data_IF_453671293402
#
_entry.id   IF_453671293402
#
_cell.length_a   1.000
_cell.length_b   1.000
_cell.length_c   1.000
_cell.angle_alpha   90.00
_cell.angle_beta   90.00
_cell.angle_gamma   90.00
#
_symmetry.space_group_name_H-M   'P 1'
#
loop_
_entity.id
_entity.type
_entity.pdbx_description
1 polymer ?
#
# COMPACT_ATOMS: atom_id res chain seq x y z
N UNK A 1 -11.96 21.66 17.13
CA UNK A 1 -12.60 20.42 16.54
C UNK A 1 -11.51 19.56 15.41
N UNK A 2 -10.36 19.16 15.72
CA UNK A 2 -10.68 17.63 15.15
C UNK A 2 -9.99 17.14 14.30
N UNK A 3 -8.82 16.76 14.12
CA UNK A 3 -8.23 15.71 12.69
C UNK A 3 -6.70 15.21 13.30
N UNK A 4 -7.08 14.42 14.10
CA UNK A 4 -6.06 13.88 14.51
C UNK A 4 -5.57 12.29 14.13
N UNK A 5 -5.25 12.52 12.63
CA UNK A 5 -5.55 11.20 11.87
C UNK A 5 -4.57 10.59 11.52
N UNK A 6 -3.42 10.95 11.07
CA UNK A 6 -2.37 10.14 11.21
C UNK A 6 -1.34 10.35 12.07
N UNK A 7 -1.41 10.37 13.43
CA UNK A 7 -1.11 9.89 14.02
C UNK A 7 -0.01 8.79 14.76
N UNK A 8 0.95 8.59 14.12
CA UNK A 8 1.68 7.14 13.68
C UNK A 8 2.99 7.01 13.01
N UNK A 9 3.11 6.03 12.83
CA UNK A 9 4.81 5.26 12.45
C UNK A 9 5.39 6.36 11.75
N UNK A 10 6.61 7.23 11.55
CA UNK A 10 6.56 7.55 10.06
C UNK A 10 5.66 8.98 9.62
N UNK A 11 4.81 9.46 10.27
CA UNK A 11 3.83 10.74 10.34
C UNK A 11 4.10 10.75 8.84
N UNK A 12 5.35 11.88 8.32
CA UNK A 12 5.60 13.26 7.60
C UNK A 12 5.79 12.28 6.10
N UNK A 13 6.45 11.08 6.38
CA UNK A 13 6.48 10.04 5.05
C UNK A 13 5.16 9.43 4.43
N UNK A 14 4.86 9.15 5.15
CA UNK A 14 3.17 8.55 4.95
C UNK A 14 2.67 9.48 4.26
N UNK A 15 2.11 10.66 4.95
CA UNK A 15 1.95 12.08 4.45
C UNK A 15 2.21 12.27 2.95
N UNK A 16 3.36 12.46 2.91
CA UNK A 16 4.57 12.83 1.58
C UNK A 16 4.38 11.52 0.25
N UNK A 17 4.04 10.19 0.88
CA UNK A 17 3.46 9.11 0.13
C UNK A 17 2.72 9.48 -0.36
N UNK A 18 1.40 9.35 0.72
CA UNK A 18 0.28 9.22 0.08
C UNK A 18 -0.15 10.91 -0.87
N UNK A 19 0.13 11.84 -0.55
CA UNK A 19 -0.09 12.63 -1.64
C UNK A 19 0.73 12.37 -3.16
N UNK A 20 1.75 11.79 -3.38
CA UNK A 20 2.19 11.56 -4.47
C UNK A 20 1.31 10.28 -5.38
N UNK A 21 0.77 9.52 -4.31
CA UNK A 21 -0.47 8.31 -4.55
C UNK A 21 -1.78 8.78 -5.07
N UNK A 22 -2.22 9.87 -4.51
CA UNK A 22 -3.56 10.66 -4.62
C UNK A 22 -3.24 11.62 -6.36
N UNK A 23 -1.98 11.77 -6.33
CA UNK A 23 -2.18 12.29 -7.63
C UNK A 23 -1.30 11.36 -8.88
N UNK A 24 -1.63 10.23 -8.76
CA UNK A 24 -1.21 9.08 -9.80
C UNK A 24 -0.06 9.21 -10.47
N UNK A 25 1.35 9.41 -8.75
CA UNK A 25 2.73 9.51 -9.22
C UNK A 25 3.20 8.04 -8.90
N UNK A 26 4.78 7.67 -9.15
CA UNK A 26 5.58 6.58 -9.16
C UNK A 26 6.33 7.52 -7.86
N UNK A 27 6.43 6.79 -6.88
CA UNK A 27 7.53 6.95 -5.46
C UNK A 27 8.69 5.77 -5.67
N UNK A 28 9.76 6.02 -5.06
CA UNK A 28 10.42 4.91 -4.76
C UNK A 28 11.12 5.21 -3.46
N UNK A 29 11.26 4.17 -2.23
CA UNK A 29 11.81 4.56 -0.90
C UNK A 29 13.00 3.86 -0.55
N UNK A 30 14.29 4.69 -0.64
CA UNK A 30 15.76 4.15 -0.63
C UNK A 30 16.14 4.32 0.65
N UNK A 31 17.12 3.26 1.14
CA UNK A 31 17.51 3.58 2.28
C UNK A 31 18.08 2.32 3.07
N UNK A 32 19.25 2.07 3.49
CA UNK A 32 20.16 1.11 4.05
C UNK A 32 19.00 -0.34 4.44
N UNK A 33 19.59 -1.46 4.79
CA UNK A 33 19.19 -2.35 5.36
C UNK A 33 18.68 -1.99 7.13
N UNK A 34 17.22 -2.59 7.72
CA UNK A 34 16.87 -2.78 8.73
C UNK A 34 16.08 -1.38 9.22
N UNK A 35 16.17 -0.24 8.48
CA UNK A 35 15.25 1.08 8.39
C UNK A 35 14.15 0.80 8.12
N UNK A 36 13.68 -0.16 8.05
CA UNK A 36 12.09 -0.14 8.46
C UNK A 36 10.97 -0.37 7.00
N UNK A 37 11.87 0.70 5.94
CA UNK A 37 11.03 0.73 4.54
C UNK A 37 10.12 -0.46 4.13
N UNK A 38 10.34 -1.66 4.49
CA UNK A 38 9.08 -2.59 4.65
C UNK A 38 7.55 -2.92 5.63
N UNK A 39 8.11 -2.34 6.46
CA UNK A 39 6.87 -1.98 7.95
C UNK A 39 6.53 -0.26 7.28
N UNK A 40 7.33 0.19 6.26
CA UNK A 40 6.51 1.73 6.17
C UNK A 40 5.47 1.03 4.92
N UNK A 41 5.84 0.73 4.01
CA UNK A 41 5.07 -0.18 2.64
C UNK A 41 3.90 -1.04 3.41
N UNK A 42 4.23 -1.93 4.06
CA UNK A 42 2.95 -2.79 5.34
C UNK A 42 2.44 -1.93 5.91
N UNK A 43 2.44 -0.71 6.52
CA UNK A 43 1.54 0.35 6.51
C UNK A 43 0.80 0.89 5.62
N UNK A 44 1.45 1.71 4.85
CA UNK A 44 1.11 1.87 3.80
C UNK A 44 -0.46 1.40 2.95
N UNK A 45 -0.49 -0.10 3.19
CA UNK A 45 -0.99 -1.06 2.90
C UNK A 45 -1.77 -1.53 3.47
N UNK A 46 -2.17 -0.64 4.40
CA UNK A 46 -3.16 -0.73 5.83
C UNK A 46 -4.72 -0.20 5.84
N UNK A 47 -5.74 -0.64 5.39
CA UNK A 47 -6.74 -0.14 4.32
C UNK A 47 -6.82 1.28 6.01
N UNK A 48 -7.03 1.18 7.07
CA UNK A 48 -7.57 1.76 8.06
C UNK A 48 -6.96 3.30 8.12
N UNK A 49 -5.87 3.26 7.60
CA UNK A 49 -4.57 4.73 7.39
C UNK A 49 -5.15 5.52 6.33
N UNK A 50 -6.18 4.66 5.05
CA UNK A 50 -6.45 5.71 3.90
C UNK A 50 -8.17 6.05 4.63
N UNK A 51 -8.79 4.82 5.37
CA UNK A 51 -9.75 5.46 5.76
C UNK A 51 -9.72 6.95 7.29
N UNK A 52 -9.01 6.86 7.70
CA UNK A 52 -8.60 7.91 8.06
C UNK A 52 -8.06 9.00 7.36
N UNK A 53 -7.71 9.15 6.44
CA UNK A 53 -7.36 10.20 5.50
C UNK A 53 -8.47 10.74 4.75
N UNK A 54 -8.79 11.81 5.46
CA UNK A 54 -10.12 12.84 4.53
C UNK A 54 -9.48 13.05 2.94
N UNK A 55 -8.25 12.80 2.59
CA UNK A 55 -8.22 12.96 1.42
C UNK A 55 -8.03 11.88 0.73
N UNK A 56 -8.75 10.45 0.71
CA UNK A 56 -8.42 9.91 0.51
C UNK A 56 -10.22 9.08 -0.13
N UNK A 57 -10.49 9.35 -1.58
CA UNK A 57 -11.70 8.50 -1.77
C UNK A 57 -11.76 6.96 -1.66
N UNK A 58 -13.08 6.20 -0.76
CA UNK A 58 -12.84 4.64 -0.70
C UNK A 58 -12.95 4.24 -1.44
N UNK A 59 -12.58 4.33 -2.92
CA UNK A 59 -11.90 4.18 -4.02
C UNK A 59 -11.08 3.15 -4.81
N UNK A 60 -9.88 3.05 -3.78
CA UNK A 60 -8.20 2.24 -3.89
C UNK A 60 -8.90 1.24 -3.44
N UNK A 61 -7.83 0.09 -5.09
CA UNK A 61 -7.49 -0.95 -4.25
C UNK A 61 -5.92 -1.00 -4.28
N UNK A 62 -5.66 -1.56 -2.98
CA UNK A 62 -4.36 -1.49 -2.52
C UNK A 62 -3.68 -3.14 -2.86
N UNK A 63 -3.08 -3.29 -4.39
CA UNK A 63 -2.04 -4.54 -4.39
C UNK A 63 -0.76 -3.78 -3.68
N UNK A 64 -0.31 -5.28 -2.83
CA UNK A 64 0.85 -5.75 -2.61
C UNK A 64 1.96 -6.81 -3.59
N UNK A 65 2.95 -6.57 -4.26
CA UNK A 65 3.48 -7.59 -4.88
C UNK A 65 5.36 -7.29 -3.99
N UNK A 66 5.35 -8.71 -3.42
CA UNK A 66 6.83 -8.96 -3.17
C UNK A 66 7.42 -9.80 -3.97
N UNK A 67 8.57 -9.25 -4.41
CA UNK A 67 9.29 -9.34 -5.74
C UNK A 67 10.55 -10.81 -4.77
N UNK A 68 10.37 -10.88 -3.42
CA UNK A 68 11.25 -12.09 -2.98
C UNK A 68 10.64 -13.30 -2.48
N UNK A 69 9.30 -13.29 -3.45
CA UNK A 69 8.52 -14.12 -3.44
C UNK A 69 8.60 -14.65 -5.17
N UNK A 70 9.28 -13.79 -5.79
CA UNK A 70 9.47 -14.30 -7.00
C UNK A 70 10.32 -15.67 -7.05
N UNK A 71 9.21 -17.03 -7.59
CA UNK A 71 10.33 -18.07 -7.70
C UNK A 71 11.81 -18.22 -9.24
N UNK A 72 11.23 -17.56 -9.76
CA UNK A 72 12.69 -16.94 -10.94
C UNK A 72 12.77 -15.64 -11.50
N UNK A 73 13.07 -15.10 -11.13
CA UNK A 73 13.49 -13.35 -12.17
C UNK A 73 13.38 -13.44 -13.70
N UNK A 74 12.03 -13.50 -14.00
CA UNK A 74 11.63 -13.48 -15.51
C UNK A 74 10.85 -11.99 -15.35
N UNK A 75 10.47 -11.16 -16.51
CA UNK A 75 9.88 -10.56 -17.13
C UNK A 75 8.46 -11.20 -17.04
N UNK A 76 8.23 -12.28 -17.49
CA UNK A 76 6.76 -12.98 -17.07
C UNK A 76 6.16 -12.72 -15.67
N UNK A 77 7.01 -13.09 -14.72
CA UNK A 77 7.08 -13.77 -13.53
C UNK A 77 6.68 -12.12 -12.47
N UNK A 78 6.86 -11.71 -12.84
CA UNK A 78 6.14 -9.98 -12.35
C UNK A 78 4.43 -9.72 -12.83
N UNK A 79 4.07 -9.77 -13.80
CA UNK A 79 2.92 -10.20 -14.07
C UNK A 79 2.09 -11.01 -13.49
N UNK A 80 2.71 -12.22 -13.63
CA UNK A 80 1.94 -13.36 -12.40
C UNK A 80 1.26 -12.85 -10.96
N UNK A 81 2.72 -11.66 -10.56
CA UNK A 81 2.79 -12.03 -9.40
C UNK A 81 1.53 -10.72 -9.05
N UNK A 82 1.26 -9.22 -9.58
CA UNK A 82 0.59 -8.43 -9.79
C UNK A 82 -0.77 -9.04 -10.08
N UNK A 83 -1.08 -10.00 -10.90
CA UNK A 83 -2.51 -10.97 -11.08
C UNK A 83 -2.64 -11.52 -9.92
N UNK A 84 -1.30 -12.25 -9.11
CA UNK A 84 -2.45 -13.22 -7.51
C UNK A 84 -2.28 -12.16 -6.73
N UNK A 85 -1.58 -11.07 -6.56
CA UNK A 85 -1.67 -9.75 -5.86
C UNK A 85 -3.28 -8.87 -5.85
N UNK A 86 -3.61 -8.87 -7.16
CA UNK A 86 -5.06 -8.20 -7.72
C UNK A 86 -6.20 -9.41 -7.20
N UNK A 87 -6.29 -10.64 -7.24
CA UNK A 87 -6.98 -11.83 -6.91
C UNK A 87 -6.80 -11.46 -5.32
N UNK A 88 -6.24 -11.37 -4.75
CA UNK A 88 -5.99 -11.57 -3.43
C UNK A 88 -6.76 -10.12 -2.65
N UNK A 89 -6.41 -9.14 -3.65
CA UNK A 89 -7.50 -8.08 -3.06
C UNK A 89 -8.79 -7.97 -3.10
N UNK A 90 -9.08 -8.71 -4.71
CA UNK A 90 -10.45 -8.90 -4.64
C UNK A 90 -11.28 -9.73 -3.42
N UNK A 91 -10.30 -10.52 -3.13
CA UNK A 91 -11.11 -11.36 -2.24
C UNK A 91 -11.14 -11.02 -0.61
N UNK A 92 -10.43 -10.01 -0.88
CA UNK A 92 -10.86 -8.94 0.67
C UNK A 92 -12.18 -8.02 0.25
N UNK A 93 -12.37 -7.49 -0.66
CA UNK A 93 -13.54 -6.51 -1.08
C UNK A 93 -14.42 -7.42 -1.07
N UNK A 94 -14.65 -8.85 -1.65
CA UNK A 94 -15.57 -9.52 -1.85
C UNK A 94 -16.25 -10.11 -0.29
N UNK A 95 -15.16 -10.23 0.78
CA UNK A 95 -15.29 -10.29 2.37
C UNK A 95 -16.25 -9.46 3.14
N UNK A 96 -15.43 -7.89 2.46
CA UNK A 96 -15.88 -6.76 3.35
C UNK A 96 -17.42 -6.10 2.68
N UNK A 97 -18.28 -6.85 1.45
CA UNK A 97 -18.96 -6.51 1.19
C UNK A 97 -20.24 -7.45 1.63
N UNK A 98 -19.83 -8.85 1.94
CA UNK A 98 -21.19 -9.57 2.57
C UNK A 98 -21.32 -9.08 4.56
N UNK A 99 -20.84 -8.40 4.78
CA UNK A 99 -21.32 -7.95 6.33
C UNK A 99 -21.45 -6.97 6.01
#
# INVERSE_FOLDING_TARGET
MTHNALSGFRQKMTETLLTFIQAGDSASIVGTHGVGKSNLFHHLAHHSLWQQSDQVSPEYLFVRVDCHAMPAFGERSIYSLILEGLETAQMYLDEATRT
#
